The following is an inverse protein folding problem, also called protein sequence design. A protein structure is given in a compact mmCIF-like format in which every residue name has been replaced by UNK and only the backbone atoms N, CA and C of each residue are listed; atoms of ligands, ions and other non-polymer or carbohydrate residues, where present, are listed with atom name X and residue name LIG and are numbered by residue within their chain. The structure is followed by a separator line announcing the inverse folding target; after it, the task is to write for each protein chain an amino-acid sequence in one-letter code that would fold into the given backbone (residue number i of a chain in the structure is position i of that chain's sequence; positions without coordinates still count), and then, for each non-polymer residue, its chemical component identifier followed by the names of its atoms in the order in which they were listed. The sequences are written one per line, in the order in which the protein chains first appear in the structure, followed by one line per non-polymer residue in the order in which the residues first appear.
data_IF_779978973217
#
_entry.id   IF_779978973217
#
_cell.length_a   1.000
_cell.length_b   1.000
_cell.length_c   1.000
_cell.angle_alpha   90.00
_cell.angle_beta   90.00
_cell.angle_gamma   90.00
#
_symmetry.space_group_name_H-M   'P 1'
#
loop_
_entity.id
_entity.type
_entity.pdbx_description
1 polymer ?
#
# COMPACT_ATOMS: atom_id res chain seq x y z
N UNK A 1 -14.73 16.88 26.98
CA UNK A 1 -13.15 17.12 26.57
C UNK A 1 -11.90 15.78 26.59
N UNK A 2 -11.68 14.99 25.70
CA UNK A 2 -11.01 13.63 25.65
C UNK A 2 -9.63 14.51 25.56
N UNK A 3 -8.70 13.72 27.07
CA UNK A 3 -7.46 13.89 27.67
C UNK A 3 -6.61 12.95 26.48
N UNK A 4 -6.75 14.45 24.80
CA UNK A 4 -6.15 13.19 24.09
C UNK A 4 -4.56 13.12 24.60
N UNK A 5 -3.85 11.80 24.80
CA UNK A 5 -2.62 11.32 25.34
C UNK A 5 -1.61 11.36 24.24
N UNK A 6 -2.12 11.83 23.06
CA UNK A 6 -0.73 12.21 22.26
C UNK A 6 -0.32 13.50 21.74
N UNK A 7 0.77 13.56 20.87
CA UNK A 7 1.35 14.97 20.84
C UNK A 7 1.63 15.07 19.18
N UNK A 8 0.98 16.00 18.66
CA UNK A 8 1.59 16.04 17.32
C UNK A 8 2.16 17.31 16.77
N UNK A 9 3.47 17.20 15.89
CA UNK A 9 4.33 18.12 15.52
C UNK A 9 4.54 18.08 14.29
N UNK A 10 4.29 19.08 13.65
CA UNK A 10 4.98 19.60 12.25
C UNK A 10 6.37 19.58 11.66
N UNK A 11 7.14 19.40 11.04
CA UNK A 11 8.47 18.95 10.67
C UNK A 11 8.71 19.64 9.22
N UNK A 12 9.64 20.75 9.35
CA UNK A 12 10.14 20.70 7.67
C UNK A 12 11.70 19.67 7.68
N UNK A 13 11.66 18.96 7.07
CA UNK A 13 12.65 17.84 7.36
C UNK A 13 13.30 17.40 5.54
N UNK A 14 14.31 16.41 5.46
CA UNK A 14 14.72 16.08 4.03
C UNK A 14 16.70 17.03 4.38
N UNK A 15 17.17 16.78 2.95
CA UNK A 15 18.40 17.34 2.74
C UNK A 15 18.73 18.88 2.92
N UNK A 16 17.19 19.52 1.56
CA UNK A 16 17.64 20.75 1.97
C UNK A 16 16.00 21.45 2.55
N UNK A 17 15.41 20.61 3.47
CA UNK A 17 14.44 20.81 4.33
C UNK A 17 12.83 21.01 3.51
N UNK A 18 12.73 20.36 2.27
CA UNK A 18 11.96 20.69 1.64
C UNK A 18 10.79 20.15 1.56
N UNK A 19 11.01 18.59 2.67
CA UNK A 19 9.43 17.49 3.00
C UNK A 19 8.92 18.27 3.76
N UNK A 20 7.87 18.26 3.66
CA UNK A 20 7.24 18.82 5.29
C UNK A 20 6.24 17.41 5.76
N UNK A 21 6.34 17.34 7.00
CA UNK A 21 5.26 16.22 7.80
C UNK A 21 4.64 16.10 9.48
N UNK A 22 3.79 15.19 9.45
CA UNK A 22 3.40 15.30 10.99
C UNK A 22 3.63 14.51 11.96
N UNK A 23 4.27 14.50 13.07
CA UNK A 23 5.26 13.62 13.60
C UNK A 23 3.67 13.18 14.58
N UNK A 24 3.03 11.85 15.14
CA UNK A 24 2.25 12.27 15.96
C UNK A 24 3.30 10.65 17.21
N UNK A 25 3.46 11.48 18.19
CA UNK A 25 4.00 10.50 19.02
C UNK A 25 3.01 10.04 20.42
N UNK A 26 3.70 9.14 20.55
CA UNK A 26 2.34 8.35 21.91
C UNK A 26 2.73 9.26 23.20
N UNK A 27 2.13 9.23 24.39
CA UNK A 27 2.88 9.71 25.64
C UNK A 27 4.03 9.21 25.89
N UNK A 28 5.25 9.87 27.02
CA UNK A 28 6.22 9.19 27.01
C UNK A 28 5.51 8.22 28.43
N UNK A 29 5.81 6.76 28.24
CA UNK A 29 4.38 5.99 29.28
C UNK A 29 5.60 4.18 28.77
N UNK A 30 6.74 4.44 27.99
CA UNK A 30 7.25 2.69 27.68
C UNK A 30 8.76 2.92 28.28
N UNK A 31 9.34 1.52 28.56
CA UNK A 31 10.36 1.08 28.91
C UNK A 31 11.47 1.21 27.41
N UNK A 32 10.95 2.05 26.48
CA UNK A 32 12.27 2.23 25.13
C UNK A 32 12.02 2.80 24.12
N UNK A 33 11.97 2.82 23.19
CA UNK A 33 11.94 3.73 21.77
C UNK A 33 10.40 3.12 21.20
N UNK A 34 9.11 3.76 21.08
CA UNK A 34 8.11 3.71 20.63
C UNK A 34 8.52 2.49 19.08
N UNK A 35 8.13 1.51 18.37
CA UNK A 35 8.16 1.42 17.51
C UNK A 35 6.92 2.62 16.78
N UNK A 36 6.93 2.37 14.99
CA UNK A 36 6.62 3.63 14.18
C UNK A 36 6.25 3.47 12.96
N UNK A 37 5.47 4.33 12.67
CA UNK A 37 4.83 4.39 11.09
C UNK A 37 4.96 5.06 10.39
N UNK A 38 5.62 5.49 9.28
CA UNK A 38 5.69 6.11 8.30
C UNK A 38 4.48 6.34 6.67
N UNK A 39 3.53 7.15 6.81
CA UNK A 39 2.98 6.67 5.56
C UNK A 39 2.89 7.22 4.59
N UNK A 40 2.94 7.05 3.68
CA UNK A 40 3.55 7.45 1.75
C UNK A 40 2.14 7.97 1.21
N UNK A 41 2.15 8.80 0.67
CA UNK A 41 1.45 9.34 -0.20
C UNK A 41 1.21 8.83 -1.24
N UNK A 42 -0.70 8.69 -1.59
CA UNK A 42 -1.08 7.85 -2.69
C UNK A 42 -1.17 8.75 -4.03
N UNK A 43 -0.48 8.62 -4.92
CA UNK A 43 -0.64 9.24 -6.04
C UNK A 43 -0.15 11.08 -5.44
N UNK A 44 -1.12 11.72 -6.00
CA UNK A 44 -0.90 13.10 -5.36
C UNK A 44 -1.77 13.73 -4.30
N UNK A 45 -2.34 12.65 -3.42
CA UNK A 45 -3.07 12.92 -2.53
C UNK A 45 -2.06 13.36 -1.15
N UNK A 46 -2.65 14.51 -0.43
CA UNK A 46 -1.76 15.02 0.52
C UNK A 46 -1.48 14.21 1.66
N UNK A 47 -0.52 14.27 2.61
CA UNK A 47 0.00 13.39 4.23
C UNK A 47 -1.80 13.30 4.61
N UNK A 48 -2.18 13.72 4.73
CA UNK A 48 -3.89 13.46 5.38
C UNK A 48 -4.40 12.12 4.65
N UNK A 49 -3.75 11.67 3.90
CA UNK A 49 -4.74 10.68 3.20
C UNK A 49 -5.96 10.98 2.71
N UNK A 50 -6.17 9.90 1.93
CA UNK A 50 -8.24 9.99 0.96
C UNK A 50 -8.53 10.13 2.43
N UNK A 51 -9.56 10.71 2.41
CA UNK A 51 -10.55 11.16 3.40
C UNK A 51 -10.23 11.12 4.79
N UNK A 52 -8.85 12.09 4.97
CA UNK A 52 -8.08 11.58 6.10
C UNK A 52 -7.81 10.38 6.86
N UNK A 53 -7.89 9.43 6.03
CA UNK A 53 -7.55 8.12 6.74
C UNK A 53 -5.80 7.89 7.68
N UNK A 54 -5.73 8.64 7.16
CA UNK A 54 -3.63 8.32 7.83
C UNK A 54 -3.77 8.99 9.04
N UNK A 55 -4.66 10.28 9.19
CA UNK A 55 -4.53 11.16 10.15
C UNK A 55 -5.08 10.53 11.39
N UNK A 56 -6.58 9.37 10.96
CA UNK A 56 -7.56 8.81 11.56
C UNK A 56 -5.96 7.05 12.40
N UNK A 57 -5.36 6.91 11.65
CA UNK A 57 -5.03 5.94 12.23
C UNK A 57 -3.62 6.21 12.64
N UNK A 58 -3.03 7.42 12.22
CA UNK A 58 -1.92 8.08 13.12
C UNK A 58 -2.59 8.29 14.63
N UNK A 59 -3.43 8.62 15.00
CA UNK A 59 -4.01 8.95 15.88
C UNK A 59 -4.07 7.31 16.96
N UNK A 60 -4.88 6.77 16.33
CA UNK A 60 -5.39 5.28 16.95
C UNK A 60 -4.35 4.46 17.23
N UNK A 61 -2.71 4.69 16.32
CA UNK A 61 -1.58 3.85 16.62
C UNK A 61 -1.12 4.50 18.08
N UNK A 62 -0.83 5.84 17.75
CA UNK A 62 -0.39 6.67 18.98
C UNK A 62 -1.15 6.27 20.26
N UNK A 63 -2.37 5.69 20.49
CA UNK A 63 -2.97 5.53 21.73
C UNK A 63 -2.53 3.64 21.79
N UNK A 64 -2.04 3.33 21.06
CA UNK A 64 -1.52 1.79 21.25
C UNK A 64 0.34 2.38 20.96
N UNK A 65 0.58 3.39 22.05
CA UNK A 65 1.83 3.72 22.17
C UNK A 65 3.16 3.40 20.57
N UNK A 66 2.33 3.13 19.39
CA UNK A 66 3.02 3.70 18.19
C UNK A 66 3.02 5.36 17.93
N UNK A 67 4.64 5.61 17.64
CA UNK A 67 4.60 6.78 16.69
C UNK A 67 4.49 6.49 15.29
N UNK A 68 3.96 7.81 14.44
CA UNK A 68 3.84 7.84 13.38
C UNK A 68 3.94 9.37 12.66
N UNK A 69 4.58 9.01 11.52
CA UNK A 69 5.22 10.38 10.79
C UNK A 69 4.16 10.04 8.73
N UNK A 70 3.44 11.36 9.24
CA UNK A 70 2.62 11.41 7.64
C UNK A 70 3.75 12.29 7.48
N UNK A 71 3.85 12.49 5.63
CA UNK A 71 4.50 13.29 5.53
C UNK A 71 4.33 13.40 3.88
N UNK A 72 4.48 14.37 3.05
CA UNK A 72 4.66 14.31 1.41
C UNK A 72 6.06 14.34 0.86
N UNK A 73 5.86 13.71 -0.41
CA UNK A 73 6.59 13.44 -1.56
C UNK A 73 7.22 14.55 -1.51
N UNK A 74 8.31 14.37 -2.35
CA UNK A 74 9.02 16.31 -3.56
C UNK A 74 8.00 16.35 -4.16
N UNK A 75 7.31 17.72 -4.46
CA UNK A 75 6.67 18.21 -5.34
C UNK A 75 5.62 17.34 -5.15
N UNK A 76 4.63 17.43 -3.77
CA UNK A 76 3.37 17.00 -3.13
C UNK A 76 2.95 17.67 -2.47
N UNK A 77 1.90 18.30 -1.97
CA UNK A 77 0.94 18.83 -1.05
C UNK A 77 2.00 19.90 -0.70
N UNK A 78 2.35 19.43 0.87
CA UNK A 78 2.86 20.96 1.61
C UNK A 78 4.66 21.06 1.05
N UNK A 79 5.03 20.00 0.37
CA UNK A 79 6.43 19.51 0.17
C UNK A 79 7.14 20.19 -1.20
N UNK A 80 8.29 21.23 -0.92
CA UNK A 80 8.82 21.08 -2.43
C UNK A 80 9.53 20.44 -3.45
N UNK A 81 9.75 20.89 -4.41
CA UNK A 81 10.63 20.12 -5.45
C UNK A 81 12.10 20.44 -4.53
N UNK A 82 12.99 19.22 -4.31
CA UNK A 82 14.30 19.45 -4.43
C UNK A 82 15.22 19.95 -5.43
N UNK A 83 15.95 21.21 -5.52
CA UNK A 83 16.50 21.91 -6.61
C UNK A 83 17.83 21.43 -6.92
N UNK A 84 18.34 20.81 -6.24
CA UNK A 84 19.57 19.65 -6.29
C UNK A 84 19.59 18.32 -6.87
N UNK A 85 18.23 18.07 -7.11
CA UNK A 85 17.97 16.92 -7.46
C UNK A 85 17.24 16.58 -8.68
N UNK A 86 17.37 17.54 -9.73
CA UNK A 86 16.92 17.56 -11.17
C UNK A 86 17.13 16.50 -11.93
N UNK A 87 18.11 15.87 -11.80
CA UNK A 87 18.58 14.77 -12.70
C UNK A 87 18.19 13.11 -12.13
N UNK A 88 17.27 13.28 -11.36
CA UNK A 88 16.73 12.13 -10.09
C UNK A 88 15.72 11.51 -11.05
N UNK A 89 15.61 10.15 -11.34
CA UNK A 89 14.14 9.63 -10.96
C UNK A 89 13.13 9.73 -10.25
N UNK A 90 12.01 10.19 -10.89
CA UNK A 90 10.88 10.28 -9.68
C UNK A 90 11.33 9.08 -8.72
N UNK A 91 10.78 7.30 -9.27
CA UNK A 91 10.39 6.59 -8.35
C UNK A 91 11.86 6.69 -7.42
N UNK A 92 13.33 7.25 -7.97
CA UNK A 92 14.15 6.76 -6.93
C UNK A 92 14.34 8.37 -5.89
N UNK A 93 13.74 9.33 -6.19
CA UNK A 93 13.16 10.63 -5.15
C UNK A 93 12.41 9.96 -4.48
N UNK A 94 11.36 9.37 -4.90
CA UNK A 94 10.37 9.09 -3.85
C UNK A 94 11.29 8.25 -2.36
N UNK A 95 11.75 7.18 -3.51
CA UNK A 95 12.57 6.78 -1.75
C UNK A 95 13.32 6.85 -1.14
N UNK A 96 14.23 8.16 -1.83
CA UNK A 96 15.18 9.30 -0.83
C UNK A 96 14.41 9.90 0.17
N UNK A 97 13.23 10.09 -0.50
CA UNK A 97 12.24 10.87 0.62
C UNK A 97 11.83 9.95 1.48
N UNK A 98 11.83 9.07 1.67
CA UNK A 98 11.46 7.53 2.29
C UNK A 98 12.32 7.57 3.08
N UNK A 99 13.48 7.51 2.98
CA UNK A 99 15.15 7.31 3.68
C UNK A 99 15.09 8.43 4.69
N UNK A 100 14.62 9.70 3.87
CA UNK A 100 15.11 11.23 4.80
C UNK A 100 13.53 11.20 6.37
N UNK A 101 12.44 10.61 5.96
CA UNK A 101 11.23 10.28 6.61
C UNK A 101 11.63 9.43 7.86
N UNK A 102 12.18 8.02 7.70
CA UNK A 102 12.57 7.21 8.64
C UNK A 102 13.51 7.37 9.30
N UNK A 103 14.47 8.50 8.83
CA UNK A 103 15.99 8.91 9.26
C UNK A 103 15.25 10.06 10.26
N UNK A 104 13.98 10.84 9.88
CA UNK A 104 14.03 11.89 10.83
C UNK A 104 13.12 11.30 12.02
N UNK A 105 12.26 9.92 11.60
CA UNK A 105 11.69 8.92 12.77
C UNK A 105 12.31 8.61 13.75
N UNK A 106 13.75 7.86 12.91
CA UNK A 106 14.74 7.51 14.19
C UNK A 106 15.59 8.58 15.26
N UNK A 107 15.68 9.86 14.46
CA UNK A 107 16.44 10.99 15.48
C UNK A 107 15.48 11.28 16.43
N UNK A 108 14.25 11.35 16.22
CA UNK A 108 13.44 11.95 17.27
C UNK A 108 12.50 10.39 18.03
N UNK A 109 13.39 9.63 18.32
CA UNK A 109 13.41 8.44 19.30
C UNK A 109 12.63 7.47 19.04
N UNK A 110 12.45 7.05 17.57
CA UNK A 110 11.51 6.25 17.16
C UNK A 110 12.47 4.58 16.85
N UNK A 111 11.54 3.67 17.08
CA UNK A 111 12.97 2.35 17.46
C UNK A 111 12.51 1.38 16.26
N UNK A 112 11.49 0.60 16.26
CA UNK A 112 11.41 -0.18 15.14
C UNK A 112 10.79 0.05 13.87
N UNK A 113 10.19 0.55 12.62
CA UNK A 113 10.36 1.25 11.82
C UNK A 113 9.29 0.24 10.81
N UNK A 114 8.35 0.88 10.46
CA UNK A 114 7.01 0.57 9.62
C UNK A 114 6.68 1.57 8.75
N UNK A 115 6.32 0.58 7.89
CA UNK A 115 5.95 1.76 6.49
C UNK A 115 4.49 1.37 5.39
N UNK A 116 3.55 2.34 5.30
CA UNK A 116 2.40 1.99 5.48
C UNK A 116 1.61 3.17 4.00
N UNK A 117 1.02 2.50 3.41
CA UNK A 117 0.83 3.58 2.43
C UNK A 117 -0.72 2.99 1.11
N UNK A 118 -1.26 3.53 0.94
CA UNK A 118 -2.77 3.14 -0.25
C UNK A 118 -2.22 3.12 -1.72
N UNK A 119 -2.67 2.38 -2.37
CA UNK A 119 -2.23 2.46 -3.49
C UNK A 119 -0.75 2.74 -4.32
N UNK A 120 -0.20 3.68 -5.01
CA UNK A 120 1.28 3.98 -4.89
C UNK A 120 2.03 3.74 -3.88
N UNK A 121 1.15 4.40 -2.90
CA UNK A 121 2.02 4.61 -1.54
C UNK A 121 2.67 3.33 -1.14
N UNK A 122 1.70 2.46 -1.20
CA UNK A 122 1.49 0.86 -0.95
C UNK A 122 2.83 -0.16 -1.78
N UNK A 123 2.92 0.80 -3.03
CA UNK A 123 4.13 -0.08 -4.17
C UNK A 123 5.19 0.55 -3.45
N UNK A 124 5.25 1.77 -3.39
CA UNK A 124 6.43 2.20 -2.66
C UNK A 124 6.96 2.14 -1.41
N UNK A 125 5.73 1.47 -0.54
CA UNK A 125 6.16 1.04 0.87
C UNK A 125 6.91 -0.20 0.29
N UNK A 126 6.53 -1.22 -0.25
CA UNK A 126 6.89 -2.50 -0.80
C UNK A 126 8.37 -2.30 -1.40
N UNK A 127 9.04 -1.35 -1.80
CA UNK A 127 9.91 -1.15 -2.36
C UNK A 127 10.96 -0.56 -1.15
N UNK A 128 10.67 0.54 -0.72
CA UNK A 128 11.37 1.25 0.88
C UNK A 128 11.43 -0.48 2.01
N UNK A 129 10.49 -1.05 2.14
CA UNK A 129 10.92 -2.04 3.31
C UNK A 129 12.18 -3.44 2.58
N UNK A 130 11.85 -3.67 1.32
CA UNK A 130 12.93 -4.55 0.09
C UNK A 130 14.74 -3.56 0.06
N UNK A 131 14.11 -2.26 0.37
CA UNK A 131 15.75 -1.54 0.08
C UNK A 131 16.48 -1.04 1.29
N UNK A 132 15.61 -1.22 2.66
CA UNK A 132 16.05 -0.76 3.77
C UNK A 132 15.53 -1.91 5.14
N UNK A 133 16.59 -2.51 5.24
CA UNK A 133 16.50 -3.26 6.31
C UNK A 133 16.30 -3.01 7.85
N UNK A 134 16.33 -1.21 8.22
CA UNK A 134 15.77 -1.53 9.42
C UNK A 134 13.98 -1.53 9.38
N UNK A 135 13.31 -1.29 7.98
CA UNK A 135 12.28 -1.31 8.37
C UNK A 135 11.46 -2.62 8.15
N UNK A 136 10.99 -3.23 9.49
CA UNK A 136 10.72 -3.95 10.13
C UNK A 136 9.19 -4.99 9.63
N UNK A 137 8.32 -4.05 9.01
CA UNK A 137 6.96 -3.99 8.35
C UNK A 137 6.74 -3.04 7.32
N UNK A 138 5.97 -3.98 6.79
CA UNK A 138 4.45 -2.69 5.76
C UNK A 138 3.54 -3.27 5.28
N UNK A 139 2.25 -2.08 5.73
CA UNK A 139 1.13 -2.48 5.80
C UNK A 139 0.60 -1.41 4.15
N UNK A 140 0.37 -2.50 3.14
CA UNK A 140 -0.13 -2.73 2.02
C UNK A 140 -1.11 -1.92 1.74
N UNK A 141 -2.50 -1.18 1.37
CA UNK A 141 -3.53 -0.56 1.01
C UNK A 141 -3.79 -0.90 -0.38
N UNK A 142 -4.28 -2.26 -1.31
CA UNK A 142 -4.82 -1.83 -2.08
C UNK A 142 -3.05 -2.09 -3.37
N UNK A 143 -2.38 -2.81 -3.08
CA UNK A 143 -0.72 -2.69 -3.61
C UNK A 143 -1.13 -3.02 -5.75
N UNK A 144 0.24 -3.02 -6.06
CA UNK A 144 0.18 -3.76 -6.96
C UNK A 144 -0.07 -5.30 -7.33
N UNK A 145 -0.96 -5.90 -8.03
CA UNK A 145 -0.93 -7.42 -7.66
C UNK A 145 -1.56 -7.96 -9.54
N UNK A 146 -0.92 -9.54 -9.33
CA UNK A 146 -1.27 -9.93 -10.34
C UNK A 146 -2.58 -10.99 -10.69
N UNK A 147 -2.82 -10.81 -11.51
CA UNK A 147 -4.11 -11.54 -12.26
C UNK A 147 -3.31 -13.19 -12.65
N UNK A 148 -4.56 -13.94 -11.95
CA UNK A 148 -4.53 -15.52 -11.60
C UNK A 148 -5.64 -15.89 -12.50
N UNK A 149 -5.17 -16.94 -12.93
CA UNK A 149 -6.05 -17.89 -14.18
C UNK A 149 -7.94 -17.83 -13.04
N UNK A 150 -8.20 -18.30 -11.98
CA UNK A 150 -8.95 -17.91 -10.90
C UNK A 150 -9.67 -16.32 -11.47
N UNK A 151 -8.67 -15.58 -11.18
CA UNK A 151 -9.26 -13.92 -11.08
C UNK A 151 -9.92 -14.00 -12.65
N UNK A 152 -9.44 -14.40 -14.08
CA UNK A 152 -10.23 -14.29 -15.02
C UNK A 152 -11.81 -15.06 -15.07
N UNK A 153 -11.93 -16.44 -14.44
CA UNK A 153 -12.91 -17.83 -13.60
C UNK A 153 -14.18 -16.39 -13.11
N UNK A 154 -13.73 -15.77 -12.29
CA UNK A 154 -14.40 -15.33 -11.37
C UNK A 154 -15.15 -13.76 -11.73
N UNK A 155 -14.39 -13.18 -12.45
CA UNK A 155 -14.63 -11.72 -13.44
C UNK A 155 -15.34 -12.15 -14.73
N UNK A 156 -15.19 -12.95 -15.33
CA UNK A 156 -16.00 -13.24 -16.64
C UNK A 156 -17.23 -14.32 -16.66
N UNK A 157 -16.88 -15.29 -15.57
CA UNK A 157 -17.82 -16.51 -15.37
C UNK A 157 -19.07 -15.78 -15.32
N UNK A 158 -19.53 -15.18 -14.52
CA UNK A 158 -21.17 -14.80 -14.61
C UNK A 158 -21.43 -13.75 -15.49
N UNK A 159 -20.39 -13.69 -15.90
CA UNK A 159 -20.97 -12.82 -17.57
C UNK A 159 -21.17 -13.85 -18.74
N UNK A 160 -20.57 -14.56 -18.70
CA UNK A 160 -20.68 -15.73 -19.70
C UNK A 160 -21.75 -16.50 -19.51
N UNK A 161 -22.20 -16.89 -18.40
CA UNK A 161 -23.73 -17.46 -17.95
C UNK A 161 -24.97 -16.56 -18.12
N UNK A 162 -24.85 -15.41 -18.86
CA UNK A 162 -26.21 -14.73 -18.79
C UNK A 162 -26.37 -14.67 -20.76
N UNK A 163 -27.50 -15.12 -20.74
CA UNK A 163 -27.92 -15.92 -22.34
C UNK A 163 -27.21 -14.28 -23.31
N UNK A 164 -28.31 -13.12 -22.36
CA UNK A 164 -27.73 -11.90 -23.46
C UNK A 164 -26.48 -11.67 -23.78
N UNK A 165 -25.26 -12.10 -23.41
CA UNK A 165 -24.37 -12.13 -23.40
C UNK A 165 -24.07 -13.34 -24.85
N UNK A 166 -24.92 -13.77 -25.15
CA UNK A 166 -24.38 -14.72 -25.94
C UNK A 166 -25.15 -14.79 -27.27
N UNK A 167 -26.48 -13.90 -27.05
CA UNK A 167 -27.18 -13.34 -27.85
C UNK A 167 -26.82 -12.20 -28.73
N UNK A 168 -25.91 -11.50 -28.11
CA UNK A 168 -25.00 -10.29 -28.25
C UNK A 168 -24.07 -10.44 -29.41
N UNK A 169 -23.05 -11.67 -28.65
CA UNK A 169 -21.88 -12.20 -29.66
C UNK A 169 -22.54 -12.98 -30.84
N UNK A 170 -23.73 -13.55 -30.69
CA UNK A 170 -23.93 -14.19 -32.33
C UNK A 170 -24.89 -13.06 -33.14
N UNK A 171 -24.72 -11.85 -32.73
CA UNK A 171 -25.52 -10.58 -33.63
C UNK A 171 -24.45 -9.66 -33.78
N UNK A 172 -22.96 -9.73 -33.39
CA UNK A 172 -21.53 -9.30 -33.62
C UNK A 172 -21.92 -7.79 -32.75
N UNK A 173 -22.74 -7.78 -32.28
CA UNK A 173 -22.48 -6.56 -30.59
C UNK A 173 -21.86 -6.66 -29.91
N UNK A 174 -21.19 -8.00 -29.58
CA UNK A 174 -20.75 -8.03 -27.82
C UNK A 174 -19.07 -7.24 -27.73
N UNK A 175 -19.03 -6.30 -27.25
CA UNK A 175 -17.65 -6.01 -26.53
C UNK A 175 -16.93 -6.93 -25.60
N UNK A 176 -17.55 -8.15 -25.22
CA UNK A 176 -17.06 -9.54 -24.45
C UNK A 176 -16.35 -10.42 -24.98
N UNK A 177 -16.80 -10.59 -26.56
CA UNK A 177 -15.96 -11.33 -27.47
C UNK A 177 -14.64 -10.58 -27.39
N UNK A 178 -15.03 -9.34 -27.94
CA UNK A 178 -14.02 -8.04 -28.76
C UNK A 178 -12.47 -8.00 -27.61
N UNK A 179 -13.20 -7.99 -25.98
CA UNK A 179 -12.39 -8.21 -25.16
C UNK A 179 -11.37 -9.37 -24.95
N UNK A 180 -12.08 -10.46 -24.94
CA UNK A 180 -11.34 -11.37 -24.72
C UNK A 180 -10.54 -12.37 -26.32
N UNK A 181 -11.28 -11.88 -27.01
CA UNK A 181 -10.38 -12.19 -28.22
C UNK A 181 -8.87 -11.10 -28.50
N UNK A 182 -9.02 -9.92 -28.03
CA UNK A 182 -7.80 -8.94 -27.57
C UNK A 182 -7.19 -9.14 -26.80
N UNK A 183 -7.26 -10.35 -25.47
CA UNK A 183 -7.14 -10.63 -24.62
C UNK A 183 -6.44 -12.03 -24.84
N UNK A 184 -6.72 -12.87 -25.48
CA UNK A 184 -6.41 -13.83 -26.31
C UNK A 184 -4.70 -13.97 -26.88
N UNK A 185 -4.80 -12.48 -28.17
CA UNK A 185 -4.33 -12.43 -29.38
C UNK A 185 -2.80 -11.75 -28.89
N UNK A 186 -3.62 -10.59 -27.27
CA UNK A 186 -1.80 -9.87 -26.70
C UNK A 186 -0.87 -11.20 -25.81
N UNK A 187 -1.84 -12.14 -25.39
CA UNK A 187 -1.17 -13.56 -25.01
C UNK A 187 0.25 -14.23 -26.02
N UNK A 188 -0.80 -14.30 -27.21
CA UNK A 188 0.11 -15.20 -28.31
C UNK A 188 0.76 -14.28 -28.46
N UNK A 189 1.25 -13.11 -28.67
CA UNK A 189 2.17 -11.94 -29.87
C UNK A 189 3.29 -11.54 -28.78
N UNK A 190 3.04 -11.90 -27.20
CA UNK A 190 3.91 -11.33 -25.95
C UNK A 190 4.29 -10.05 -25.54
N UNK A 191 3.43 -9.40 -26.39
CA UNK A 191 2.60 -7.99 -26.11
C UNK A 191 1.88 -7.89 -24.93
N UNK A 192 2.24 -6.82 -23.86
CA UNK A 192 1.39 -6.95 -22.47
C UNK A 192 0.82 -5.73 -23.05
N UNK A 193 -0.59 -5.65 -23.58
CA UNK A 193 -1.50 -4.90 -23.36
C UNK A 193 -1.74 -3.72 -22.31
N UNK A 194 -1.63 -2.58 -22.79
CA UNK A 194 -1.60 -1.50 -22.00
C UNK A 194 -2.85 -1.65 -21.66
N UNK A 195 -3.33 -1.10 -20.10
CA UNK A 195 -4.25 -1.03 -18.96
C UNK A 195 -5.35 0.34 -19.49
N UNK A 196 -6.18 0.11 -19.89
CA UNK A 196 -7.36 1.45 -20.47
C UNK A 196 -6.98 2.84 -19.22
N UNK A 197 -6.67 3.59 -19.91
CA UNK A 197 -6.86 5.63 -19.54
C UNK A 197 -6.91 5.83 -18.07
N UNK A 198 -6.40 4.91 -17.11
CA UNK A 198 -6.29 5.52 -15.69
C UNK A 198 -4.52 5.63 -14.92
N UNK A 199 -3.81 5.05 -15.90
CA UNK A 199 -2.45 4.75 -15.52
C UNK A 199 -1.64 5.62 -16.18
N UNK A 200 -1.71 6.48 -15.86
CA UNK A 200 -1.07 8.15 -16.21
C UNK A 200 0.56 7.87 -15.99
N UNK A 201 1.18 7.14 -15.21
CA UNK A 201 1.92 7.35 -14.61
C UNK A 201 2.96 5.99 -14.04
N UNK A 202 2.54 4.70 -13.98
CA UNK A 202 3.19 4.04 -13.71
C UNK A 202 3.24 2.65 -14.57
N UNK A 203 3.25 3.16 -15.53
CA UNK A 203 2.86 2.05 -16.92
C UNK A 203 4.22 1.41 -17.49
N UNK A 204 5.27 1.77 -17.18
CA UNK A 204 6.44 1.86 -17.18
C UNK A 204 7.72 1.25 -16.45
N UNK A 205 6.81 0.89 -15.36
CA UNK A 205 7.87 0.33 -13.75
C UNK A 205 7.00 -0.54 -13.01
N UNK A 206 5.87 -1.57 -13.53
CA UNK A 206 5.03 -2.61 -13.07
C UNK A 206 6.20 -3.44 -13.07
N UNK A 207 6.81 -4.11 -11.69
CA UNK A 207 7.36 -5.41 -11.34
C UNK A 207 7.39 -6.58 -11.97
N UNK A 208 8.24 -6.91 -12.89
CA UNK A 208 7.71 -8.42 -13.56
C UNK A 208 7.55 -9.77 -12.38
N UNK A 209 6.81 -10.50 -12.62
CA UNK A 209 6.26 -11.49 -12.01
C UNK A 209 7.14 -12.44 -10.99
N UNK A 210 8.34 -12.31 -11.57
CA UNK A 210 9.59 -12.71 -11.26
C UNK A 210 10.31 -11.74 -10.24
N UNK A 211 10.68 -10.29 -10.28
CA UNK A 211 10.98 -9.48 -9.67
C UNK A 211 10.25 -8.92 -8.23
N UNK A 212 8.76 -9.78 -8.42
CA UNK A 212 7.67 -9.20 -7.24
C UNK A 212 8.10 -10.53 -6.12
N UNK A 213 8.56 -11.65 -7.02
CA UNK A 213 8.47 -13.31 -5.86
C UNK A 213 9.64 -12.98 -5.13
N UNK A 214 10.72 -12.78 -6.35
CA UNK A 214 12.22 -12.63 -5.16
C UNK A 214 12.21 -11.52 -4.19
N UNK A 215 11.45 -10.49 -4.20
CA UNK A 215 11.19 -9.19 -3.53
C UNK A 215 10.80 -10.06 -2.07
N UNK A 216 9.64 -10.42 -2.16
CA UNK A 216 8.59 -11.27 -1.31
C UNK A 216 9.76 -12.23 -0.43
N UNK A 217 10.44 -13.40 -0.96
CA UNK A 217 11.22 -14.07 -0.38
C UNK A 217 11.98 -13.61 0.71
N UNK A 218 13.11 -12.35 0.00
CA UNK A 218 13.90 -11.73 1.00
C UNK A 218 13.40 -11.36 1.61
N UNK A 219 11.56 -10.42 1.71
CA UNK A 219 11.56 -10.37 2.92
C UNK A 219 10.66 -11.35 4.07
N UNK A 220 10.12 -11.81 3.60
CA UNK A 220 9.90 -13.38 4.34
C UNK A 220 11.11 -14.21 4.89
N UNK A 221 12.43 -14.39 4.41
CA UNK A 221 13.91 -14.60 4.78
C UNK A 221 14.09 -13.82 5.91
N UNK A 222 14.10 -12.54 5.90
CA UNK A 222 13.88 -11.10 6.88
C UNK A 222 13.42 -11.11 8.06
N UNK A 223 12.16 -12.23 8.17
CA UNK A 223 11.63 -12.04 8.93
C UNK A 223 10.73 -11.24 8.88
N UNK A 224 10.51 -10.83 7.79
CA UNK A 224 9.31 -8.75 7.88
C UNK A 224 8.05 -9.37 7.96
N UNK A 225 7.00 -8.46 9.18
CA UNK A 225 5.86 -8.65 8.91
C UNK A 225 5.35 -7.86 7.83
N UNK A 226 4.37 -8.35 7.03
CA UNK A 226 3.27 -7.56 5.88
C UNK A 226 1.62 -7.87 6.51
N UNK A 227 0.74 -6.68 6.14
CA UNK A 227 -0.49 -6.64 6.06
C UNK A 227 -0.60 -6.54 4.71
N UNK A 228 -1.52 -6.91 4.18
CA UNK A 228 -2.27 -6.56 2.68
C UNK A 228 -3.67 -6.35 2.95
N UNK A 229 -4.37 -5.26 2.44
CA UNK A 229 -5.37 -5.03 2.39
C UNK A 229 -5.96 -4.42 1.38
N UNK A 230 -7.13 -5.45 0.98
CA UNK A 230 -7.65 -4.97 -0.33
C UNK A 230 -9.30 -4.92 -0.30
N UNK A 231 -9.22 -3.97 -1.37
CA UNK A 231 -10.68 -2.79 -1.11
C UNK A 231 -11.49 -3.87 -2.97
N UNK A 232 -12.89 -3.66 -2.39
CA UNK A 232 -13.62 -3.92 -3.63
C UNK A 232 -13.78 -2.72 -4.72
N UNK A 233 -12.92 -1.25 -4.52
CA UNK A 233 -12.97 -0.39 -4.95
C UNK A 233 -11.96 -0.87 -6.69
N UNK A 234 -11.27 -2.01 -6.39
CA UNK A 234 -10.13 -2.39 -7.05
C UNK A 234 -10.72 -4.07 -8.09
N UNK A 235 -11.81 -3.95 -8.06
CA UNK A 235 -12.32 -5.59 -8.61
C UNK A 235 -11.95 -5.90 -9.89
N UNK A 236 -11.15 -4.55 -10.72
CA UNK A 236 -10.88 -5.19 -12.13
C UNK A 236 -9.63 -5.40 -12.00
N UNK A 237 -9.18 -5.53 -10.62
CA UNK A 237 -7.45 -6.05 -10.47
C UNK A 237 -7.49 -7.30 -8.94
N UNK A 238 -8.30 -6.95 -8.44
CA UNK A 238 -8.55 -7.90 -7.13
C UNK A 238 -10.01 -8.40 -6.82
N UNK A 239 -9.99 -9.31 -7.31
CA UNK A 239 -11.69 -9.99 -7.00
C UNK A 239 -11.89 -11.34 -6.55
N UNK A 240 -11.33 -11.55 -5.64
CA UNK A 240 -11.40 -12.62 -4.96
C UNK A 240 -10.21 -12.88 -3.23
N UNK A 241 -10.37 -13.53 -2.61
CA UNK A 241 -9.47 -13.42 -1.25
C UNK A 241 -8.30 -13.98 -1.39
N UNK A 242 -7.95 -14.93 -2.00
CA UNK A 242 -6.92 -15.38 -2.01
C UNK A 242 -6.18 -15.10 -3.54
N UNK A 243 -6.69 -14.34 -3.91
CA UNK A 243 -5.83 -14.06 -5.15
C UNK A 243 -4.26 -13.56 -4.92
N UNK A 244 -3.72 -13.10 -4.06
CA UNK A 244 -2.68 -12.36 -3.53
C UNK A 244 -1.92 -14.01 -2.97
N UNK A 245 -2.08 -15.15 -2.78
CA UNK A 245 -1.61 -16.26 -2.59
C UNK A 245 -1.21 -17.15 -3.95
N UNK A 246 -2.92 -17.50 -4.35
CA UNK A 246 -2.33 -18.13 -5.81
C UNK A 246 -1.79 -17.22 -6.91
N UNK A 247 -0.94 -16.25 -6.98
CA UNK A 247 -0.19 -15.63 -7.75
C UNK A 247 1.05 -16.06 -7.19
N UNK A 248 1.67 -16.31 -5.76
CA UNK A 248 2.64 -17.16 -5.54
C UNK A 248 2.61 -17.85 -4.86
N UNK A 249 2.26 -19.08 -5.50
CA UNK A 249 1.57 -20.35 -4.74
C UNK A 249 2.89 -21.34 -4.27
N UNK A 250 4.32 -20.60 -4.68
CA UNK A 250 5.28 -21.30 -4.27
C UNK A 250 5.87 -21.29 -2.57
N UNK A 251 5.29 -20.22 -2.62
CA UNK A 251 5.99 -18.99 -1.44
C UNK A 251 4.48 -19.75 -0.12
N UNK A 252 5.73 -19.26 0.64
CA UNK A 252 4.81 -19.58 2.65
C UNK A 252 4.29 -18.33 2.64
N UNK A 253 3.87 -17.94 1.74
CA UNK A 253 3.12 -16.19 2.08
C UNK A 253 2.32 -16.03 3.21
N UNK A 254 0.85 -17.20 3.66
CA UNK A 254 0.48 -17.23 4.75
C UNK A 254 1.06 -17.49 5.97
N UNK A 255 2.60 -17.72 6.04
CA UNK A 255 3.49 -17.81 7.31
C UNK A 255 3.56 -16.12 7.48
N UNK A 256 3.79 -15.37 6.19
CA UNK A 256 4.25 -14.40 6.96
C UNK A 256 3.67 -13.14 6.54
N UNK A 257 2.82 -13.19 5.74
CA UNK A 257 1.76 -12.34 5.50
C UNK A 257 0.23 -12.46 6.45
N UNK A 258 -0.61 -11.67 6.83
CA UNK A 258 -1.96 -10.91 7.02
C UNK A 258 -2.41 -10.36 5.64
N UNK A 259 -3.70 -10.73 5.41
CA UNK A 259 -4.57 -10.70 4.60
C UNK A 259 -6.21 -10.19 5.06
N UNK A 260 -6.31 -9.16 4.69
CA UNK A 260 -7.56 -8.66 4.40
C UNK A 260 -8.33 -8.49 3.23
N UNK A 261 -9.64 -8.75 2.83
CA UNK A 261 -10.08 -8.35 1.50
C UNK A 261 -11.95 -8.09 2.24
N UNK A 262 -11.83 -6.98 1.77
CA UNK A 262 -12.66 -6.23 2.21
C UNK A 262 -13.78 -5.47 0.72
N UNK A 263 -14.30 -6.58 0.03
CA UNK A 263 -15.49 -6.35 -1.18
C UNK A 263 -16.10 -5.03 -1.32
N UNK A 264 -16.72 -4.67 0.06
CA UNK A 264 -17.51 -3.61 -0.29
C UNK A 264 -16.91 -2.26 -0.10
N UNK A 265 -15.78 -2.47 0.61
CA UNK A 265 -15.02 -0.96 0.78
C UNK A 265 -14.63 -0.59 -0.64
N UNK A 266 -14.83 0.76 -0.96
CA UNK A 266 -14.23 1.97 -2.12
C UNK A 266 -12.70 1.85 -1.62
N UNK A 267 -12.13 2.57 -3.01
CA UNK A 267 -10.47 2.29 -2.60
C UNK A 267 -9.88 3.60 -1.70
N UNK A 268 -10.78 4.60 -1.45
CA UNK A 268 -10.23 5.45 -0.84
C UNK A 268 -11.12 5.68 1.12
N UNK A 269 -11.67 4.40 1.01
CA UNK A 269 -12.34 4.39 2.28
C UNK A 269 -13.28 5.46 2.44
N UNK A 270 -14.09 5.86 1.73
CA UNK A 270 -15.05 6.77 1.90
C UNK A 270 -15.89 7.19 2.96
N UNK A 271 -16.52 5.49 3.27
CA UNK A 271 -17.21 5.28 4.48
C UNK A 271 -16.85 4.98 5.84
N UNK A 272 -17.10 6.06 6.37
CA UNK A 272 -16.61 5.60 8.11
C UNK A 272 -16.81 4.15 8.86
N UNK A 273 -17.80 3.31 8.21
CA UNK A 273 -17.56 1.80 8.35
C UNK A 273 -16.66 1.41 7.99
N UNK A 274 -16.00 1.36 7.05
CA UNK A 274 -14.98 0.77 6.45
C UNK A 274 -13.62 1.57 7.18
N UNK A 275 -13.24 3.09 7.43
CA UNK A 275 -12.76 3.79 7.74
C UNK A 275 -12.19 2.85 9.40
N UNK A 276 -13.66 2.51 10.26
CA UNK A 276 -13.16 1.70 11.77
C UNK A 276 -12.62 0.37 11.38
N UNK A 277 -13.28 -0.66 10.02
CA UNK A 277 -12.62 -1.45 9.59
C UNK A 277 -11.79 -1.51 9.76
N UNK A 278 -10.82 -0.72 8.93
CA UNK A 278 -9.36 -0.60 8.62
C UNK A 278 -8.45 -0.26 9.95
N UNK A 279 -8.66 1.08 10.50
CA UNK A 279 -8.67 0.63 11.84
C UNK A 279 -7.99 0.17 12.60
N UNK A 280 -9.33 -0.91 13.01
CA UNK A 280 -9.35 -1.88 13.91
C UNK A 280 -8.63 -3.47 13.62
N UNK A 281 -8.39 -3.51 11.61
CA UNK A 281 -7.36 -4.17 11.32
C UNK A 281 -6.09 -3.58 12.12
N UNK A 282 -5.75 -2.33 11.45
CA UNK A 282 -4.37 -2.22 11.40
C UNK A 282 -4.05 -2.35 12.90
N UNK A 283 -4.62 -1.80 13.89
CA UNK A 283 -4.31 -1.99 15.13
C UNK A 283 -4.33 -3.49 15.94
N UNK A 284 -4.90 -4.13 15.88
CA UNK A 284 -4.89 -5.49 15.92
C UNK A 284 -3.43 -5.87 15.34
N UNK A 285 -3.60 -5.88 14.13
CA UNK A 285 -2.07 -5.92 13.90
C UNK A 285 -0.77 -5.34 14.20
N UNK A 286 -0.72 -4.68 14.61
CA UNK A 286 0.10 -3.79 15.27
C UNK A 286 0.44 -4.35 16.69
N UNK A 287 -0.44 -4.41 17.24
CA UNK A 287 -0.62 -4.81 18.54
C UNK A 287 0.22 -6.64 18.78
N UNK A 288 0.07 -7.45 17.69
CA UNK A 288 0.43 -8.79 17.87
C UNK A 288 1.90 -8.53 17.00
N UNK A 289 2.41 -7.91 16.54
CA UNK A 289 4.13 -7.85 15.72
C UNK A 289 4.70 -7.08 16.70
N UNK A 290 4.19 -5.75 17.06
CA UNK A 290 5.37 -4.78 17.40
C UNK A 290 4.41 -3.83 18.82
N UNK A 291 3.45 -4.78 19.21
CA UNK A 291 2.69 -4.15 20.56
C UNK A 291 3.89 -4.53 21.86
N UNK A 292 3.90 -3.52 22.08
CA UNK A 292 4.95 -3.87 23.91
C UNK A 292 4.83 -5.07 24.74
N UNK A 293 3.32 -6.38 24.07
CA UNK A 293 3.74 -7.58 24.25
C UNK A 293 4.19 -8.71 23.45
N UNK A 294 4.91 -7.91 22.26
CA UNK A 294 5.29 -9.16 21.36
C UNK A 294 6.98 -8.84 21.53
N UNK A 295 7.12 -8.27 22.84
CA UNK A 295 9.04 -8.44 22.65
C UNK A 295 8.80 -9.41 24.14
N UNK A 296 8.25 -10.26 24.52
CA UNK A 296 8.35 -11.40 25.31
C UNK A 296 8.89 -13.04 24.63
#
# INVERSE_FOLDING_TARGET
MTNETFSERAFAFGRSQHLVGVLTKPPLAGAGPPPGIAFINSGIIHHVGANRIYVRLARALARRGAASLRFDLSGIGDSSQPSDQLDVSRAELEQRDIDDALSLMQREGVGRLIVAGLCSGADNSLTAIARNERVAGAVLLDPFVFRTRRYYVVHYGPRLLRPAVWWRALTGRSRVVGDMARSVVSRVSGSSAAPTADASLSASTAPTHAEFQARLEELMARGSRLLFVFTGGLLERYNYRDQLFDAFPRLDLRAHAELEFLPEADHTFSREAFQQQLEARLVAWYDTHFGSTATR
#
